data_IF_029043959532
#
_entry.id   IF_029043959532
#
_cell.length_a   1.000
_cell.length_b   1.000
_cell.length_c   1.000
_cell.angle_alpha   90.00
_cell.angle_beta   90.00
_cell.angle_gamma   90.00
#
_symmetry.space_group_name_H-M   'P 1'
#
loop_
_entity.id
_entity.type
_entity.pdbx_description
1 polymer ?
#
# COMPACT_ATOMS: atom_id res chain seq x y z
N UNK A 1 -34.79 -18.39 19.82
CA UNK A 1 -33.09 -19.36 19.68
C UNK A 1 -32.72 -18.48 18.93
N UNK A 2 -32.91 -17.39 17.76
CA UNK A 2 -31.63 -16.54 17.30
C UNK A 2 -30.89 -15.93 17.80
N UNK A 3 -31.00 -15.08 18.93
CA UNK A 3 -30.39 -14.31 19.49
C UNK A 3 -28.80 -15.25 20.89
N UNK A 4 -29.50 -16.27 20.91
CA UNK A 4 -27.95 -17.04 21.12
C UNK A 4 -26.95 -17.51 20.06
N UNK A 5 -27.68 -17.84 18.99
CA UNK A 5 -26.66 -18.19 17.60
C UNK A 5 -26.14 -16.92 17.08
N UNK A 6 -26.66 -15.84 17.22
CA UNK A 6 -25.60 -14.36 17.38
C UNK A 6 -25.00 -13.98 17.80
N UNK A 7 -24.91 -14.08 19.35
CA UNK A 7 -23.90 -14.03 19.76
C UNK A 7 -22.84 -15.54 20.43
N UNK A 8 -23.09 -15.90 19.31
CA UNK A 8 -22.00 -17.36 19.31
C UNK A 8 -21.04 -16.89 17.80
N UNK A 9 -21.56 -16.34 17.15
CA UNK A 9 -21.16 -15.75 15.53
C UNK A 9 -20.37 -14.59 16.19
N UNK A 10 -20.43 -13.75 17.08
CA UNK A 10 -20.10 -12.16 17.55
C UNK A 10 -18.85 -12.75 18.34
N UNK A 11 -18.84 -13.77 19.29
CA UNK A 11 -17.48 -14.13 19.82
C UNK A 11 -16.91 -15.34 18.95
N UNK A 12 -16.99 -16.08 18.48
CA UNK A 12 -16.56 -16.41 17.43
C UNK A 12 -15.79 -15.68 16.41
N UNK A 13 -16.30 -14.69 15.52
CA UNK A 13 -15.66 -13.45 14.75
C UNK A 13 -14.90 -12.80 15.66
N UNK A 14 -14.85 -12.16 16.83
CA UNK A 14 -14.07 -11.50 17.96
C UNK A 14 -13.04 -12.46 17.96
N UNK A 15 -13.06 -13.72 18.60
CA UNK A 15 -11.80 -14.71 18.52
C UNK A 15 -10.97 -14.89 16.86
N UNK A 16 -11.76 -14.82 15.75
CA UNK A 16 -11.07 -14.70 14.69
C UNK A 16 -9.91 -13.56 14.37
N UNK A 17 -10.97 -12.17 14.59
CA UNK A 17 -9.80 -11.24 14.77
C UNK A 17 -9.19 -10.78 16.02
N UNK A 18 -9.12 -11.71 17.05
CA UNK A 18 -7.90 -11.54 18.11
C UNK A 18 -6.57 -12.70 17.45
N UNK A 19 -7.12 -14.00 17.03
CA UNK A 19 -5.69 -14.25 16.29
C UNK A 19 -5.13 -13.74 15.31
N UNK A 20 -5.78 -12.84 14.47
CA UNK A 20 -5.16 -12.25 13.02
C UNK A 20 -4.06 -10.96 13.66
N UNK A 21 -4.87 -10.36 14.85
CA UNK A 21 -4.17 -9.21 15.10
C UNK A 21 -2.90 -10.22 16.57
N UNK A 22 -3.26 -10.88 16.75
CA UNK A 22 -1.45 -11.91 17.72
C UNK A 22 -1.15 -12.26 16.49
N UNK A 23 -1.03 -12.53 15.16
CA UNK A 23 -0.02 -12.68 14.73
C UNK A 23 0.64 -12.44 13.84
N UNK A 24 -0.13 -10.68 13.68
CA UNK A 24 0.49 -9.56 13.25
C UNK A 24 1.88 -9.04 13.62
N UNK A 25 2.49 -9.39 14.59
CA UNK A 25 3.61 -9.40 15.10
C UNK A 25 4.71 -10.14 15.45
N UNK A 26 4.87 -11.22 14.34
CA UNK A 26 5.54 -12.24 13.86
C UNK A 26 6.61 -12.35 12.34
N UNK A 27 7.40 -12.09 12.18
CA UNK A 27 8.57 -11.82 11.02
C UNK A 27 7.75 -12.49 9.66
N UNK A 28 7.00 -13.92 9.85
CA UNK A 28 6.41 -14.54 8.98
C UNK A 28 4.89 -14.12 8.79
N UNK A 29 4.39 -13.24 9.80
CA UNK A 29 3.39 -12.62 8.95
C UNK A 29 3.90 -11.29 7.86
N UNK A 30 4.21 -10.66 8.31
CA UNK A 30 4.38 -9.36 7.45
C UNK A 30 4.98 -9.62 6.06
N UNK A 31 5.56 -10.71 5.98
CA UNK A 31 6.40 -11.63 4.99
C UNK A 31 5.03 -12.02 4.17
N UNK A 32 4.34 -13.26 4.60
CA UNK A 32 3.18 -13.22 4.43
C UNK A 32 1.97 -12.74 3.99
N UNK A 33 1.66 -11.36 4.49
CA UNK A 33 0.75 -10.65 4.33
C UNK A 33 1.50 -9.40 2.70
N UNK A 34 2.64 -9.31 2.98
CA UNK A 34 3.19 -8.02 2.07
C UNK A 34 3.30 -8.97 0.59
N UNK A 35 4.48 -9.49 0.64
CA UNK A 35 5.21 -10.82 -0.87
C UNK A 35 4.60 -10.90 -1.94
N UNK A 36 2.89 -11.56 -1.68
CA UNK A 36 1.98 -11.87 -2.35
C UNK A 36 1.16 -10.91 -2.90
N UNK A 37 1.59 -9.51 -2.56
CA UNK A 37 1.20 -8.25 -3.40
C UNK A 37 2.18 -7.43 -4.04
N UNK A 38 3.31 -8.42 -4.12
CA UNK A 38 4.34 -7.77 -4.79
C UNK A 38 4.67 -8.50 -6.45
N UNK A 39 5.18 -7.68 -7.28
CA UNK A 39 5.26 -8.48 -8.78
C UNK A 39 6.44 -9.06 -8.55
N UNK A 40 6.96 -9.46 -7.38
CA UNK A 40 8.13 -10.49 -7.46
C UNK A 40 8.38 -10.17 -5.89
N UNK A 41 7.54 -12.08 -5.80
CA UNK A 41 7.72 -12.80 -4.33
C UNK A 41 8.47 -13.37 -3.82
N UNK A 42 9.06 -14.03 -4.82
CA UNK A 42 10.69 -14.27 -3.95
C UNK A 42 11.76 -13.86 -3.61
N UNK A 43 11.72 -12.22 -4.30
CA UNK A 43 12.53 -11.36 -4.56
C UNK A 43 12.59 -10.50 -2.69
N UNK A 44 11.64 -10.29 -2.84
CA UNK A 44 10.60 -9.36 -1.42
C UNK A 44 10.67 -10.23 -0.30
N UNK A 45 10.28 -11.84 -0.31
CA UNK A 45 10.90 -12.47 0.52
C UNK A 45 12.14 -11.93 1.24
N UNK A 46 13.53 -12.65 0.15
CA UNK A 46 14.44 -12.53 -0.03
C UNK A 46 14.84 -11.25 0.78
N UNK A 47 14.75 -10.13 0.38
CA UNK A 47 14.88 -8.53 0.95
C UNK A 47 13.93 -8.68 2.52
N UNK A 48 12.91 -9.13 2.70
CA UNK A 48 12.19 -8.55 4.39
C UNK A 48 12.95 -9.93 5.21
N UNK A 49 13.48 -10.67 4.76
CA UNK A 49 14.12 -12.03 5.62
C UNK A 49 15.29 -10.72 6.16
N UNK A 50 16.06 -10.60 5.09
CA UNK A 50 17.48 -10.04 5.48
C UNK A 50 17.56 -8.87 6.54
N UNK A 51 16.33 -8.17 6.35
CA UNK A 51 15.89 -7.53 7.45
C UNK A 51 16.58 -7.31 8.65
N UNK A 52 16.76 -8.23 9.17
CA UNK A 52 16.78 -8.73 10.76
C UNK A 52 15.98 -8.25 11.84
N UNK A 53 14.47 -7.94 11.21
CA UNK A 53 13.88 -6.87 12.24
C UNK A 53 12.25 -7.70 11.36
N UNK A 54 11.34 -7.17 12.34
CA UNK A 54 9.92 -7.74 12.47
C UNK A 54 8.81 -6.56 12.18
N UNK A 55 9.62 -5.48 12.87
CA UNK A 55 9.32 -4.23 12.98
C UNK A 55 8.96 -3.29 11.70
N UNK A 56 7.41 -2.68 11.55
CA UNK A 56 7.62 -2.36 9.99
C UNK A 56 8.73 -1.03 9.94
N UNK A 57 8.42 -0.25 10.84
CA UNK A 57 9.49 1.01 10.47
C UNK A 57 10.72 0.59 10.13
N UNK A 58 11.03 -0.40 11.08
CA UNK A 58 12.74 -1.06 10.56
C UNK A 58 12.50 -1.70 9.17
N UNK A 59 11.80 -2.66 8.84
CA UNK A 59 11.21 -3.58 7.59
C UNK A 59 11.67 -2.06 6.53
N UNK A 60 11.16 -1.11 6.98
CA UNK A 60 11.03 0.47 6.00
C UNK A 60 12.28 0.67 5.47
N UNK A 61 12.89 0.89 6.75
CA UNK A 61 14.44 1.81 6.85
C UNK A 61 15.38 0.77 6.23
N UNK A 62 15.12 -0.54 6.34
CA UNK A 62 15.87 -1.44 5.54
C UNK A 62 15.79 -1.42 4.16
N UNK A 63 14.47 -1.70 3.49
CA UNK A 63 14.39 -1.49 2.17
C UNK A 63 14.97 -0.10 1.25
N UNK A 64 14.45 1.25 2.38
CA UNK A 64 15.20 2.30 1.78
C UNK A 64 16.44 2.48 1.74
N UNK A 65 17.21 2.17 2.74
CA UNK A 65 18.66 1.74 2.71
C UNK A 65 19.17 1.16 1.25
N UNK A 66 18.40 -0.18 1.30
CA UNK A 66 18.47 -0.86 -0.21
C UNK A 66 18.46 -0.34 -1.31
N UNK A 67 16.89 0.27 -1.47
CA UNK A 67 16.87 1.03 -2.68
C UNK A 67 17.50 2.25 -2.92
N UNK A 68 18.22 3.11 -2.11
CA UNK A 68 19.36 4.30 -2.38
C UNK A 68 20.55 3.90 -2.59
N UNK A 69 21.58 2.62 -1.83
CA UNK A 69 22.23 2.01 -2.78
C UNK A 69 21.96 1.66 -4.05
N UNK A 70 21.05 0.86 -4.51
CA UNK A 70 20.63 0.47 -5.64
C UNK A 70 20.69 1.77 -6.47
N UNK A 71 20.19 2.98 -6.01
CA UNK A 71 20.03 4.06 -6.76
C UNK A 71 21.21 4.52 -7.11
N UNK A 72 22.25 5.05 -6.45
CA UNK A 72 23.06 5.60 -6.39
C UNK A 72 24.41 4.97 -7.12
N UNK A 73 24.25 3.19 -7.20
CA UNK A 73 24.94 2.47 -8.21
C UNK A 73 24.67 2.77 -9.67
N UNK A 74 23.12 2.76 -9.69
CA UNK A 74 22.71 3.06 -11.08
C UNK A 74 23.13 4.72 -11.52
N UNK A 75 23.12 5.67 -10.43
CA UNK A 75 23.77 7.05 -11.33
C UNK A 75 25.76 6.60 -11.36
N UNK A 76 25.71 6.34 -10.73
CA UNK A 76 27.54 6.22 -10.93
C UNK A 76 27.60 5.56 -12.08
N UNK A 77 26.70 4.43 -12.79
CA UNK A 77 26.88 3.58 -14.25
C UNK A 77 26.63 4.40 -14.90
N UNK A 78 25.20 4.90 -14.87
CA UNK A 78 24.93 6.00 -15.71
C UNK A 78 25.69 7.06 -16.50
N UNK A 79 26.49 7.55 -15.10
CA UNK A 79 27.44 8.67 -15.55
C UNK A 79 28.63 8.16 -16.00
N UNK A 80 29.56 7.12 -15.81
CA UNK A 80 30.32 6.32 -16.15
C UNK A 80 30.21 5.74 -17.78
N UNK A 81 28.94 5.29 -18.49
CA UNK A 81 28.50 5.27 -19.25
C UNK A 81 28.68 6.31 -20.58
N UNK A 82 27.76 7.66 -19.49
CA UNK A 82 27.69 9.00 -20.55
C UNK A 82 29.21 9.54 -20.73
N UNK A 83 29.85 9.24 -20.36
CA UNK A 83 31.70 9.60 -19.94
C UNK A 83 32.22 8.51 -21.20
N UNK A 84 31.75 7.28 -21.14
CA UNK A 84 32.54 6.19 -22.00
C UNK A 84 32.45 6.11 -23.17
N UNK A 85 31.11 6.30 -23.89
CA UNK A 85 30.27 6.33 -25.24
C UNK A 85 30.68 7.63 -25.83
N UNK A 86 30.96 6.70 -27.14
CA UNK A 86 31.40 7.56 -28.50
C UNK A 86 29.83 8.15 -29.52
N UNK A 87 29.61 7.18 -28.93
CA UNK A 87 28.00 7.77 -29.74
C UNK A 87 27.32 8.67 -28.98
N UNK A 88 27.26 9.83 -29.56
CA UNK A 88 26.46 11.03 -29.30
C UNK A 88 25.05 10.76 -28.95
N UNK A 89 24.02 9.86 -29.35
CA UNK A 89 22.75 9.58 -29.07
C UNK A 89 22.62 8.65 -27.81
N UNK A 90 23.57 7.92 -27.63
CA UNK A 90 23.76 7.18 -26.17
C UNK A 90 24.35 8.26 -25.22
N UNK A 91 24.92 9.20 -25.72
CA UNK A 91 26.00 9.87 -24.18
C UNK A 91 25.08 10.67 -24.01
N UNK A 92 23.49 11.21 -25.16
CA UNK A 92 22.55 11.91 -24.41
C UNK A 92 21.85 10.87 -23.48
N UNK A 93 21.38 10.05 -23.78
CA UNK A 93 20.52 8.74 -23.18
C UNK A 93 21.08 8.81 -21.62
N UNK A 94 22.32 8.18 -21.81
CA UNK A 94 23.04 7.72 -20.55
C UNK A 94 23.27 9.17 -19.48
N UNK A 95 23.49 10.38 -19.94
CA UNK A 95 23.39 11.91 -19.29
C UNK A 95 22.28 12.12 -18.86
N UNK A 96 20.96 11.93 -19.35
CA UNK A 96 19.32 11.82 -18.94
C UNK A 96 19.15 11.14 -17.87
N UNK A 97 19.44 9.97 -17.97
CA UNK A 97 19.70 8.85 -17.33
C UNK A 97 19.88 8.96 -15.71
N UNK A 98 21.24 9.31 -15.88
CA UNK A 98 21.93 9.89 -14.78
C UNK A 98 21.19 11.19 -14.10
N UNK A 99 20.81 12.18 -15.03
CA UNK A 99 19.71 13.28 -14.17
C UNK A 99 18.38 12.42 -13.49
N UNK A 100 17.63 11.50 -14.13
CA UNK A 100 16.72 10.48 -13.57
C UNK A 100 17.32 9.68 -12.54
N UNK A 101 18.27 8.99 -12.24
CA UNK A 101 18.72 8.76 -11.11
C UNK A 101 19.40 9.22 -10.01
N UNK A 102 19.54 10.71 -10.43
CA UNK A 102 19.94 11.63 -9.02
C UNK A 102 18.63 12.13 -8.32
N UNK A 103 17.68 12.26 -9.09
CA UNK A 103 16.13 12.92 -8.59
C UNK A 103 15.48 11.68 -8.20
N UNK A 104 15.92 10.26 -8.21
CA UNK A 104 15.39 8.92 -7.45
C UNK A 104 16.06 8.95 -6.23
N UNK A 105 17.18 9.44 -6.39
CA UNK A 105 18.24 9.18 -5.13
C UNK A 105 17.42 10.11 -4.39
N UNK A 106 17.65 12.00 -4.91
CA UNK A 106 16.74 13.03 -4.03
C UNK A 106 15.83 12.23 -3.27
N UNK A 107 14.48 11.80 -4.23
CA UNK A 107 13.54 11.01 -3.71
C UNK A 107 13.31 9.69 -2.98
N UNK A 108 14.58 9.42 -2.42
CA UNK A 108 14.71 8.19 -1.27
C UNK A 108 15.11 8.91 -0.21
N UNK A 109 15.60 9.73 -0.06
CA UNK A 109 16.41 10.44 0.91
C UNK A 109 15.53 11.14 1.47
N UNK A 110 14.36 11.96 0.56
CA UNK A 110 13.10 12.65 1.18
C UNK A 110 12.45 10.99 1.85
N UNK A 111 11.63 10.34 1.35
CA UNK A 111 11.83 8.53 1.98
C UNK A 111 12.02 8.34 3.49
N UNK A 112 13.45 8.61 3.48
CA UNK A 112 13.73 8.12 4.63
C UNK A 112 13.47 9.19 5.82
N UNK A 113 13.92 10.69 5.26
CA UNK A 113 13.59 11.93 6.56
C UNK A 113 12.30 11.61 7.01
N UNK A 114 10.91 11.56 5.80
CA UNK A 114 9.50 11.17 6.26
C UNK A 114 9.23 10.14 7.11
N UNK A 115 9.98 8.75 6.74
CA UNK A 115 10.21 7.68 7.59
C UNK A 115 10.36 8.34 9.08
N UNK A 116 11.74 8.84 9.10
CA UNK A 116 12.30 9.31 10.65
C UNK A 116 11.00 9.68 11.16
N UNK A 117 10.12 10.73 10.94
CA UNK A 117 8.75 11.05 10.91
C UNK A 117 7.47 10.69 11.19
N UNK A 118 7.98 9.23 11.06
CA UNK A 118 6.69 8.12 11.26
C UNK A 118 5.44 8.96 10.09
N UNK A 119 6.03 9.67 8.60
CA UNK A 119 4.89 9.78 7.72
C UNK A 119 4.96 9.06 6.85
N UNK A 120 4.17 7.85 6.89
CA UNK A 120 4.16 6.95 5.84
C UNK A 120 3.40 7.02 4.92
N UNK A 121 2.75 8.16 4.42
CA UNK A 121 1.70 8.34 3.30
C UNK A 121 2.50 9.60 2.44
N UNK A 122 3.41 10.34 3.17
CA UNK A 122 4.79 10.64 2.63
C UNK A 122 5.77 10.31 2.01
N UNK A 123 6.00 8.82 2.48
CA UNK A 123 7.18 8.30 2.28
C UNK A 123 6.17 7.30 0.64
N UNK A 124 5.02 7.16 0.87
CA UNK A 124 4.62 6.87 -0.28
C UNK A 124 4.55 7.22 -1.58
N UNK A 125 4.23 8.61 -1.48
CA UNK A 125 4.26 9.42 -2.29
C UNK A 125 5.57 9.82 -2.86
N UNK A 126 6.51 9.87 -2.44
CA UNK A 126 7.94 10.22 -2.76
C UNK A 126 8.46 9.21 -3.44
N UNK A 127 8.33 7.88 -2.32
CA UNK A 127 8.79 6.38 -3.44
C UNK A 127 8.46 6.32 -5.05
N UNK A 128 6.99 6.64 -4.62
CA UNK A 128 6.12 6.57 -5.84
C UNK A 128 7.08 8.07 -7.00
N UNK A 129 7.35 8.44 -6.74
CA UNK A 129 8.38 9.84 -7.53
C UNK A 129 9.62 9.38 -8.02
N UNK A 130 9.97 8.69 -7.06
CA UNK A 130 11.57 7.50 -8.02
C UNK A 130 11.65 6.46 -8.40
N UNK A 131 10.06 5.87 -8.52
CA UNK A 131 9.46 5.01 -9.43
C UNK A 131 9.66 5.75 -10.72
N UNK A 132 8.85 6.79 -11.25
CA UNK A 132 8.83 7.48 -12.04
C UNK A 132 10.25 7.82 -12.94
N UNK A 133 10.56 8.66 -11.99
CA UNK A 133 12.26 8.79 -12.62
C UNK A 133 13.05 7.79 -13.23
N UNK A 134 13.12 6.79 -12.29
CA UNK A 134 13.11 5.23 -13.08
C UNK A 134 12.87 5.10 -14.15
N UNK A 135 11.61 5.04 -14.51
CA UNK A 135 10.78 4.28 -15.25
C UNK A 135 10.95 5.64 -16.39
N UNK A 136 11.38 6.65 -16.72
CA UNK A 136 11.53 7.70 -16.97
C UNK A 136 12.93 7.34 -18.22
N UNK A 137 13.81 7.29 -17.51
CA UNK A 137 15.21 6.72 -17.73
C UNK A 137 15.23 5.24 -18.19
N UNK A 138 14.49 4.29 -18.30
CA UNK A 138 14.45 2.83 -18.75
C UNK A 138 13.19 3.51 -20.09
N UNK A 139 12.76 4.27 -20.14
CA UNK A 139 11.85 4.63 -21.52
C UNK A 139 12.93 5.05 -22.64
N UNK A 140 13.64 5.67 -22.19
CA UNK A 140 15.05 6.56 -22.98
C UNK A 140 16.09 5.09 -23.18
N UNK A 141 15.96 4.12 -22.88
CA UNK A 141 17.00 3.08 -23.17
C UNK A 141 16.48 1.95 -24.12
N UNK A 142 15.39 2.88 -25.25
CA UNK A 142 14.90 1.54 -25.82
C UNK A 142 16.18 0.65 -27.51
N UNK A 143 17.62 1.05 -27.15
CA UNK A 143 18.73 0.22 -27.88
C UNK A 143 19.42 -0.27 -27.14
N UNK A 144 19.42 -1.98 -27.36
CA UNK A 144 20.03 -2.83 -26.55
C UNK A 144 21.67 -2.68 -26.74
N UNK A 145 22.08 -2.04 -26.11
CA UNK A 145 23.55 -2.35 -25.63
C UNK A 145 23.88 -3.08 -24.20
N UNK A 146 24.56 -4.38 -23.90
CA UNK A 146 25.21 -4.95 -22.89
C UNK A 146 24.93 -4.08 -21.28
N UNK A 147 25.42 -2.28 -21.61
CA UNK A 147 25.92 -1.69 -20.69
C UNK A 147 24.26 -1.02 -20.63
N UNK A 148 23.51 -1.09 -21.84
CA UNK A 148 22.02 -0.50 -21.51
C UNK A 148 21.13 -1.76 -20.39
N UNK A 149 21.38 -3.48 -21.11
CA UNK A 149 20.95 -4.24 -20.02
C UNK A 149 21.18 -3.88 -19.22
N UNK A 150 22.27 -4.02 -18.53
CA UNK A 150 22.86 -3.54 -17.27
C UNK A 150 21.66 -2.30 -16.44
N UNK A 151 21.74 -0.98 -17.01
CA UNK A 151 21.12 -0.07 -16.65
C UNK A 151 19.33 -0.59 -16.76
N UNK A 152 19.15 -1.15 -17.25
CA UNK A 152 17.09 -1.43 -17.33
C UNK A 152 17.13 -2.61 -16.14
N UNK A 153 17.94 -3.54 -15.95
CA UNK A 153 17.85 -4.45 -14.80
C UNK A 153 17.77 -4.01 -13.31
N UNK A 154 18.66 -2.77 -13.39
CA UNK A 154 18.99 -1.86 -12.32
C UNK A 154 17.54 -1.18 -11.82
N UNK A 155 17.06 -0.73 -12.93
CA UNK A 155 15.79 0.13 -12.49
C UNK A 155 14.90 -1.11 -12.14
N UNK A 156 14.80 -2.15 -13.02
CA UNK A 156 13.63 -2.71 -12.59
C UNK A 156 13.90 -3.64 -11.26
N UNK A 157 15.18 -3.94 -10.71
CA UNK A 157 15.59 -4.60 -9.68
C UNK A 157 15.13 -2.58 -8.49
N UNK A 158 15.43 -1.35 -8.46
CA UNK A 158 14.92 -0.44 -7.75
C UNK A 158 13.55 -0.72 -7.71
N UNK A 159 13.02 -0.45 -9.10
CA UNK A 159 11.51 -0.66 -8.93
C UNK A 159 10.88 -2.10 -8.14
N UNK A 160 11.57 -3.41 -7.94
CA UNK A 160 10.83 -4.36 -7.41
C UNK A 160 10.90 -4.11 -5.94
N UNK A 161 11.89 -3.00 -5.30
CA UNK A 161 12.32 -2.81 -4.34
C UNK A 161 11.44 -1.41 -3.51
N UNK A 162 11.18 -0.52 -4.60
CA UNK A 162 10.13 0.24 -4.21
C UNK A 162 8.71 -0.17 -3.89
N UNK A 163 8.62 -1.33 -4.60
CA UNK A 163 7.25 -1.98 -4.40
C UNK A 163 7.06 -2.64 -3.42
N UNK A 164 7.91 -2.97 -2.73
CA UNK A 164 7.78 -3.53 -1.23
C UNK A 164 7.89 -2.39 -0.26
N UNK A 165 8.44 -1.36 -0.79
CA UNK A 165 8.46 0.03 0.36
C UNK A 165 7.06 0.48 -0.03
N UNK A 166 6.17 0.86 -0.71
CA UNK A 166 4.93 0.88 -1.16
C UNK A 166 3.57 0.00 -0.31
N UNK A 167 4.30 -1.16 -0.38
CA UNK A 167 3.55 -2.67 0.14
C UNK A 167 3.47 -2.28 2.30
N UNK A 168 4.60 -1.70 2.32
CA UNK A 168 4.71 -1.80 3.80
C UNK A 168 4.14 -0.65 4.48
N UNK A 169 4.37 0.85 3.46
CA UNK A 169 3.28 1.91 3.51
C UNK A 169 2.04 2.07 3.82
N UNK A 170 1.21 0.77 2.96
CA UNK A 170 0.04 0.22 2.79
C UNK A 170 -0.57 0.07 4.16
N UNK A 171 0.56 -1.07 4.37
CA UNK A 171 0.26 -1.81 5.55
C UNK A 171 0.51 -1.59 7.30
N UNK A 172 1.09 -0.54 6.94
CA UNK A 172 0.90 0.90 8.24
C UNK A 172 -0.33 1.30 8.61
N UNK A 173 -0.64 1.99 7.35
CA UNK A 173 -2.07 2.88 7.16
C UNK A 173 -3.09 1.83 7.33
N UNK A 174 -2.98 0.77 7.20
CA UNK A 174 -4.10 -0.14 7.58
C UNK A 174 -3.99 -0.34 9.24
N UNK A 175 -3.07 -1.12 9.36
CA UNK A 175 -2.57 -0.64 10.76
C UNK A 175 -3.03 0.24 12.13
N UNK A 176 -2.64 1.12 11.28
CA UNK A 176 -3.12 2.74 12.03
C UNK A 176 -4.92 2.37 12.14
N UNK A 177 -5.78 2.39 11.13
CA UNK A 177 -6.43 2.60 11.35
C UNK A 177 -7.38 1.25 11.77
N UNK A 178 -7.04 0.46 11.54
CA UNK A 178 -7.38 -1.07 12.84
C UNK A 178 -7.23 -0.74 14.13
N UNK A 179 -6.18 -0.18 14.36
CA UNK A 179 -5.53 0.09 15.61
C UNK A 179 -6.22 1.10 16.59
N UNK A 180 -6.06 2.33 15.95
CA UNK A 180 -7.42 3.73 16.11
C UNK A 180 -8.77 2.94 17.00
N UNK A 181 -9.45 2.86 18.02
CA UNK A 181 -10.46 2.51 18.99
C UNK A 181 -11.04 3.51 18.23
N UNK A 182 -11.13 4.66 17.80
CA UNK A 182 -12.27 5.13 17.59
C UNK A 182 -12.79 5.08 15.56
N UNK A 183 -11.99 4.93 14.96
CA UNK A 183 -11.90 4.51 13.97
C UNK A 183 -12.46 3.65 13.45
N UNK A 184 -11.94 2.35 14.24
CA UNK A 184 -12.42 0.98 14.53
C UNK A 184 -13.89 0.81 14.89
N UNK A 185 -14.46 1.85 15.90
CA UNK A 185 -15.87 1.88 16.36
C UNK A 185 -16.19 2.46 15.32
N UNK A 186 -16.18 3.38 14.62
CA UNK A 186 -16.88 4.42 13.36
C UNK A 186 -17.14 3.36 12.40
N UNK A 187 -16.23 1.99 11.63
CA UNK A 187 -16.50 1.22 11.03
C UNK A 187 -17.47 0.58 11.33
N UNK A 188 -17.24 -0.13 12.60
CA UNK A 188 -18.30 -1.10 13.20
C UNK A 188 -19.57 -0.74 13.28
N UNK A 189 -19.90 0.71 13.89
CA UNK A 189 -20.99 1.21 13.80
C UNK A 189 -21.77 1.45 12.50
N UNK A 190 -20.75 1.57 11.87
CA UNK A 190 -21.36 1.90 9.99
C UNK A 190 -21.51 0.41 9.33
N UNK A 191 -21.14 -0.41 9.66
CA UNK A 191 -21.79 -1.94 9.58
C UNK A 191 -22.44 -2.62 9.68
N UNK A 192 -23.07 -2.01 11.40
CA UNK A 192 -24.43 -2.29 11.74
C UNK A 192 -25.42 -1.42 10.94
N UNK A 193 -25.17 -0.26 11.10
CA UNK A 193 -26.18 0.80 10.18
C UNK A 193 -26.55 0.62 8.71
N UNK A 194 -25.31 -0.16 7.76
CA UNK A 194 -26.17 -0.33 7.17
C UNK A 194 -26.53 -2.18 6.79
N UNK A 195 -26.14 -3.07 7.87
CA UNK A 195 -26.69 -4.41 7.92
C UNK A 195 -28.89 -3.78 8.46
N UNK A 196 -28.67 -2.70 9.12
CA UNK A 196 -29.92 -2.27 9.12
C UNK A 196 -30.67 -1.92 8.28
N UNK A 197 -30.01 -0.54 7.25
CA UNK A 197 -30.75 -0.13 6.35
C UNK A 197 -31.19 -1.15 5.15
N UNK A 198 -30.49 -2.39 5.09
CA UNK A 198 -30.58 -3.77 4.26
C UNK A 198 -31.87 -4.16 4.78
N UNK A 199 -32.16 -4.43 5.85
CA UNK A 199 -33.17 -5.24 6.78
C UNK A 199 -34.57 -4.22 6.08
N UNK A 200 -33.94 -2.94 6.38
CA UNK A 200 -35.81 -2.32 6.34
C UNK A 200 -35.34 -1.73 5.16
N UNK A 201 -34.94 -2.26 3.96
CA UNK A 201 -35.34 -2.04 2.36
C UNK A 201 -35.73 -3.34 1.69
N UNK A 202 -35.70 -4.70 2.60
CA UNK A 202 -36.47 -6.11 2.42
C UNK A 202 -37.85 -6.08 3.31
N UNK A 203 -37.76 -4.93 4.11
CA UNK A 203 -39.13 -5.10 4.30
C UNK A 203 -40.02 -4.14 3.83
N UNK A 204 -39.39 -3.13 3.40
CA UNK A 204 -40.34 -1.99 2.33
C UNK A 204 -40.90 -2.87 0.98
N UNK A 205 -39.68 -3.84 0.50
CA UNK A 205 -40.30 -5.10 -0.36
C UNK A 205 -41.33 -5.98 0.08
N UNK A 206 -41.52 -5.92 1.29
CA UNK A 206 -42.43 -6.99 1.35
C UNK A 206 -43.84 -5.85 1.22
N UNK A 207 -43.89 -5.13 2.04
CA UNK A 207 -45.08 -3.68 2.60
C UNK A 207 -45.66 -3.58 0.99
N UNK A 208 -44.61 -3.02 0.12
CA UNK A 208 -44.63 -2.77 -2.01
C UNK A 208 -45.78 -3.80 -2.24
N UNK A 209 -45.56 -5.05 -1.82
CA UNK A 209 -45.95 -6.07 -2.77
C UNK A 209 -47.34 -6.55 -1.94
N UNK A 210 -47.46 -5.84 -0.50
CA UNK A 210 -48.98 -5.95 0.01
C UNK A 210 -49.86 -5.07 -0.48
N UNK A 211 -48.62 -3.54 -0.95
CA UNK A 211 -49.33 -2.51 -0.80
C UNK A 211 -49.54 -1.38 -0.15
N UNK A 212 -48.71 -1.42 0.76
CA UNK A 212 -49.29 -0.59 2.30
C UNK A 212 -47.93 0.35 2.20
N UNK A 213 -48.10 1.52 1.04
CA UNK A 213 -47.40 2.62 0.56
C UNK A 213 -46.83 3.31 2.14
N UNK A 214 -48.05 3.68 2.94
CA UNK A 214 -47.50 4.56 3.90
C UNK A 214 -46.37 3.36 5.08
N UNK A 215 -46.35 2.47 5.15
CA UNK A 215 -45.43 1.36 5.81
C UNK A 215 -43.86 1.82 4.71
N UNK A 216 -43.86 1.49 3.51
CA UNK A 216 -42.79 1.53 2.47
C UNK A 216 -42.37 3.14 2.83
N UNK A 217 -43.07 4.06 3.20
CA UNK A 217 -42.20 5.34 3.06
C UNK A 217 -41.73 5.78 4.38
N UNK A 218 -42.13 5.01 5.51
CA UNK A 218 -41.63 5.15 6.43
C UNK A 218 -40.18 4.02 7.00
N UNK A 219 -40.42 2.98 6.55
CA UNK A 219 -39.08 2.15 6.24
C UNK A 219 -37.79 2.70 5.59
N UNK A 220 -38.04 3.40 4.43
CA UNK A 220 -36.97 3.55 3.54
C UNK A 220 -36.34 5.47 4.08
N UNK A 221 -37.59 5.76 4.95
CA UNK A 221 -36.95 7.38 5.49
C UNK A 221 -35.83 6.70 6.66
N UNK A 222 -36.31 5.43 7.48
CA UNK A 222 -35.29 4.89 8.64
C UNK A 222 -34.42 4.96 7.98
N UNK A 223 -33.96 3.65 6.82
CA UNK A 223 -32.93 3.50 6.09
C UNK A 223 -32.10 4.61 5.66
N UNK A 224 -32.42 5.44 5.12
CA UNK A 224 -31.84 6.54 4.52
C UNK A 224 -30.78 7.28 5.95
N UNK A 225 -31.70 7.41 7.06
CA UNK A 225 -31.07 8.04 8.22
C UNK A 225 -30.03 6.93 9.10
N UNK A 226 -30.03 6.12 9.15
CA UNK A 226 -28.90 5.00 9.49
C UNK A 226 -27.49 5.46 7.90
N UNK A 227 -27.96 5.71 7.23
CA UNK A 227 -26.74 5.93 6.33
C UNK A 227 -26.12 7.11 6.38
N UNK A 228 -27.06 8.24 6.61
CA UNK A 228 -26.48 9.69 6.91
C UNK A 228 -25.85 9.07 8.49
N UNK A 229 -26.06 9.13 8.91
CA UNK A 229 -25.64 9.01 10.39
C UNK A 229 -24.31 8.27 10.54
N UNK A 230 -24.05 7.24 9.85
CA UNK A 230 -22.89 6.31 9.41
C UNK A 230 -21.87 7.58 8.39
N UNK A 231 -22.24 8.74 7.67
CA UNK A 231 -20.97 9.40 6.77
C UNK A 231 -21.20 10.30 7.92
N UNK A 232 -21.75 10.98 8.78
CA UNK A 232 -21.54 11.87 9.78
C UNK A 232 -20.74 11.89 10.47
N UNK A 233 -19.95 10.05 10.72
CA UNK A 233 -19.19 9.56 11.87
C UNK A 233 -17.31 10.10 11.55
N UNK A 234 -17.52 10.26 10.09
CA UNK A 234 -16.67 9.99 9.35
C UNK A 234 -16.00 11.52 9.15
N UNK A 235 -16.79 12.45 8.82
CA UNK A 235 -16.88 14.26 9.24
C UNK A 235 -16.13 14.44 10.25
#
# INVERSE_FOLDING_TARGET
MANNSRLIIVSLIGVLLFTIISNATSSNNVVSTICPKTSNLPFCSSVLKSAGTTDLKGLAIYTLNLAHTNARKSLTLANSLAKSTTNPQLKQRYFSCAENYDEAVGDIENAQKNLALGDFNAVNIVTSGAMTEINDCQDKLAQPSKNTLLLLKNGKTINDICNIILSLTLLNSLVKTITNPQLKQCYSSCAESYDEAVGDTENAQKDLALGDFNAVNIVTSGAMTEIDDCHDKFT
#
